data_IF_362498568181
#
_entry.id   IF_362498568181
#
_cell.length_a   1.000
_cell.length_b   1.000
_cell.length_c   1.000
_cell.angle_alpha   90.00
_cell.angle_beta   90.00
_cell.angle_gamma   90.00
#
_symmetry.space_group_name_H-M   'P 1'
#
loop_
_entity.id
_entity.type
_entity.pdbx_description
1 polymer ?
#
# COMPACT_ATOMS: atom_id res chain seq x y z
N UNK A 1 -7.00 12.36 30.26
CA UNK A 1 -6.08 12.57 29.16
C UNK A 1 -5.54 10.90 28.65
N UNK A 2 -6.10 10.28 28.70
CA UNK A 2 -5.18 9.11 27.94
C UNK A 2 -4.01 9.07 27.27
N UNK A 3 -2.69 9.26 28.20
CA UNK A 3 -1.70 8.92 27.19
C UNK A 3 -1.40 7.25 26.88
N UNK A 4 -1.72 7.31 25.42
CA UNK A 4 -1.58 6.09 24.78
C UNK A 4 -0.55 5.96 24.70
N UNK A 5 0.27 4.58 25.96
CA UNK A 5 1.36 4.08 25.65
C UNK A 5 0.70 2.77 25.41
N UNK A 6 1.25 2.77 23.83
CA UNK A 6 1.11 1.52 23.25
C UNK A 6 0.04 1.31 22.22
N UNK A 7 0.17 1.90 21.26
CA UNK A 7 -0.16 1.65 19.37
C UNK A 7 0.96 1.80 18.43
N UNK A 8 1.72 0.77 18.45
CA UNK A 8 2.81 1.02 17.14
C UNK A 8 2.20 0.81 15.75
N UNK A 9 2.60 2.00 15.24
CA UNK A 9 1.41 2.00 14.12
C UNK A 9 2.12 1.80 13.12
N UNK A 10 1.91 1.72 11.92
CA UNK A 10 3.02 1.78 10.48
C UNK A 10 2.85 3.01 9.95
N UNK A 11 3.64 3.68 9.54
CA UNK A 11 4.00 4.39 8.33
C UNK A 11 4.42 4.21 7.23
N UNK A 12 3.78 4.50 5.96
CA UNK A 12 4.33 3.79 4.93
C UNK A 12 4.43 5.04 3.53
N UNK A 13 5.52 4.88 3.02
CA UNK A 13 6.49 5.22 2.39
C UNK A 13 6.34 4.44 0.51
N UNK A 14 6.84 4.98 -0.28
CA UNK A 14 7.03 4.60 -1.54
C UNK A 14 8.44 3.00 -1.01
N UNK A 15 9.57 3.84 -1.00
CA UNK A 15 10.80 3.33 -0.63
C UNK A 15 11.12 2.44 0.52
N UNK A 16 9.95 2.67 1.46
CA UNK A 16 9.91 1.92 3.17
C UNK A 16 9.11 2.22 3.59
N UNK A 17 8.59 1.16 5.08
CA UNK A 17 7.57 1.56 6.07
C UNK A 17 8.50 1.61 7.14
N UNK A 18 8.08 1.76 7.83
CA UNK A 18 8.45 2.08 9.71
C UNK A 18 7.16 2.40 10.80
N UNK A 19 7.37 1.48 11.65
CA UNK A 19 6.90 1.36 12.93
C UNK A 19 6.94 2.64 13.36
N UNK A 20 6.03 3.27 13.96
CA UNK A 20 6.11 4.50 14.85
C UNK A 20 5.43 4.38 15.88
N UNK A 21 5.69 5.02 17.36
CA UNK A 21 4.67 5.28 18.44
C UNK A 21 4.80 6.90 18.41
N UNK A 22 3.74 7.09 19.45
CA UNK A 22 3.20 8.72 19.75
C UNK A 22 4.08 9.15 20.65
N UNK A 23 5.10 9.82 20.83
CA UNK A 23 6.19 10.38 21.97
C UNK A 23 6.21 12.01 22.07
N UNK A 24 5.90 12.38 23.40
CA UNK A 24 6.23 14.15 23.48
C UNK A 24 5.68 15.05 22.34
N UNK A 25 4.65 14.72 21.65
CA UNK A 25 4.19 15.63 21.41
C UNK A 25 3.98 14.91 19.74
N UNK A 26 4.87 14.02 19.16
CA UNK A 26 5.27 13.66 17.96
C UNK A 26 5.22 12.07 17.52
N UNK A 27 5.44 11.54 16.26
CA UNK A 27 5.98 10.33 16.46
C UNK A 27 7.48 10.25 15.98
N UNK A 28 7.50 9.04 16.71
CA UNK A 28 8.94 8.09 16.50
C UNK A 28 9.06 7.17 15.98
N UNK A 29 9.93 6.59 15.78
CA UNK A 29 10.26 5.29 15.31
C UNK A 29 10.92 4.36 16.27
N UNK A 30 11.03 3.01 16.28
CA UNK A 30 11.39 2.15 17.18
C UNK A 30 13.21 2.61 17.59
N UNK A 31 13.58 3.48 17.12
CA UNK A 31 14.86 3.74 18.14
C UNK A 31 15.12 5.56 18.58
N UNK A 32 13.32 5.41 18.82
CA UNK A 32 13.16 6.61 19.62
C UNK A 32 13.43 8.20 18.07
N UNK A 33 13.90 8.03 16.93
CA UNK A 33 13.72 8.97 15.90
C UNK A 33 13.40 9.69 15.39
N UNK A 34 12.47 10.95 15.69
CA UNK A 34 11.40 11.69 14.93
C UNK A 34 11.11 10.87 13.42
N UNK A 35 9.82 10.75 13.27
CA UNK A 35 9.33 10.46 11.50
C UNK A 35 8.10 11.13 11.49
N UNK A 36 8.46 11.96 10.25
CA UNK A 36 6.81 13.11 10.09
C UNK A 36 6.47 11.89 8.93
N UNK A 37 4.99 12.42 10.03
CA UNK A 37 4.08 11.79 8.82
C UNK A 37 2.87 12.20 8.48
N UNK A 38 1.98 12.26 7.68
CA UNK A 38 0.90 12.32 7.13
C UNK A 38 -0.17 11.64 6.69
N UNK A 39 -1.51 12.16 7.99
CA UNK A 39 -2.87 11.36 8.36
C UNK A 39 -3.07 11.50 7.00
N UNK A 40 -3.42 10.02 6.73
CA UNK A 40 -4.61 10.35 5.07
C UNK A 40 -5.29 9.25 5.39
N UNK A 41 -6.74 9.80 4.47
CA UNK A 41 -7.89 8.99 4.54
C UNK A 41 -8.21 8.43 2.79
N UNK A 42 -8.32 7.17 2.90
CA UNK A 42 -8.92 6.97 1.40
C UNK A 42 -10.61 7.14 1.26
N UNK A 43 -10.41 8.02 0.29
CA UNK A 43 -12.11 8.43 0.49
C UNK A 43 -13.57 6.71 -0.17
N UNK A 44 -12.30 5.48 -0.48
CA UNK A 44 -13.05 4.57 -1.69
C UNK A 44 -13.52 3.71 -0.35
N UNK A 45 -12.52 3.41 0.64
CA UNK A 45 -12.62 2.75 1.54
C UNK A 45 -12.50 2.90 3.31
N UNK A 46 -12.42 4.25 3.04
CA UNK A 46 -12.70 4.99 4.41
C UNK A 46 -11.69 4.36 5.61
N UNK A 47 -10.90 3.75 5.00
CA UNK A 47 -9.73 3.25 5.82
C UNK A 47 -8.52 4.47 6.11
N UNK A 48 -8.38 5.11 7.35
CA UNK A 48 -6.93 5.98 8.07
C UNK A 48 -5.67 5.16 8.18
N UNK A 49 -4.89 5.61 7.60
CA UNK A 49 -3.21 5.68 7.26
C UNK A 49 -2.93 6.47 7.35
N UNK A 50 -1.24 6.36 7.99
CA UNK A 50 -0.13 7.28 7.89
C UNK A 50 1.13 7.11 6.58
N UNK A 51 1.31 8.32 5.76
CA UNK A 51 2.07 8.09 5.33
C UNK A 51 3.61 8.94 4.97
N UNK A 52 4.22 8.74 4.78
CA UNK A 52 6.23 9.43 5.47
C UNK A 52 5.75 10.10 4.35
N UNK A 53 5.76 11.60 4.88
CA UNK A 53 5.87 13.31 4.45
C UNK A 53 6.71 13.20 3.26
N UNK A 54 8.26 12.34 3.33
CA UNK A 54 9.42 12.81 2.70
C UNK A 54 9.09 12.11 1.34
N UNK A 55 8.36 10.74 1.69
CA UNK A 55 8.14 9.54 0.65
C UNK A 55 6.59 9.20 0.52
N UNK A 56 5.95 9.89 0.18
CA UNK A 56 4.49 10.16 0.21
C UNK A 56 3.84 8.66 -1.05
N UNK A 57 3.11 8.09 -0.79
CA UNK A 57 2.36 6.94 -1.60
C UNK A 57 1.22 7.64 -1.94
N UNK A 58 1.20 7.37 -3.53
CA UNK A 58 -0.24 7.74 -4.12
C UNK A 58 -1.51 6.83 -4.40
N UNK A 59 -1.43 5.74 -3.98
CA UNK A 59 -2.47 4.55 -3.55
C UNK A 59 -2.67 4.19 -2.03
N UNK A 60 -3.82 3.49 -1.59
CA UNK A 60 -4.16 3.22 -0.50
C UNK A 60 -3.86 1.48 -0.44
N UNK A 61 -3.31 1.76 0.74
CA UNK A 61 -2.29 0.83 1.17
C UNK A 61 -3.43 -0.67 1.93
N UNK A 62 -4.16 -0.41 1.71
CA UNK A 62 -5.51 -0.97 2.20
C UNK A 62 -6.38 -1.61 1.02
N UNK A 63 -7.02 -0.64 0.08
CA UNK A 63 -7.59 -1.18 -0.86
C UNK A 63 -7.08 -1.07 -2.42
N UNK A 64 -5.67 -0.62 -2.14
CA UNK A 64 -5.18 -0.09 -3.78
C UNK A 64 -5.68 1.19 -4.39
N UNK A 65 -6.79 1.40 -4.13
CA UNK A 65 -7.11 2.31 -4.91
C UNK A 65 -6.00 3.46 -4.97
N UNK A 66 -5.71 3.72 -6.11
CA UNK A 66 -4.79 4.57 -7.11
C UNK A 66 -5.94 6.01 -7.37
N UNK A 67 -5.07 7.19 -6.47
CA UNK A 67 -5.36 8.41 -7.19
C UNK A 67 -5.02 8.33 -8.85
N UNK A 68 -5.57 8.52 -9.94
CA UNK A 68 -5.19 9.13 -10.92
C UNK A 68 -5.98 8.09 -12.04
N UNK A 69 -4.82 8.07 -13.53
CA UNK A 69 -5.05 7.23 -14.55
C UNK A 69 -4.41 6.33 -14.55
N UNK A 70 -5.29 4.77 -14.72
CA UNK A 70 -4.87 3.37 -14.80
C UNK A 70 -3.82 3.41 -15.91
N UNK A 71 -2.56 2.31 -15.31
CA UNK A 71 -1.85 2.44 -16.11
C UNK A 71 -2.17 1.39 -18.06
N UNK A 72 -1.79 2.25 -18.85
CA UNK A 72 -1.99 1.83 -20.12
C UNK A 72 -1.67 -0.10 -20.60
N UNK A 73 -0.44 -0.27 -19.66
CA UNK A 73 0.22 -1.62 -20.04
C UNK A 73 0.33 -2.24 -18.51
N UNK A 74 0.26 -3.50 -18.84
CA UNK A 74 1.40 -4.27 -17.78
C UNK A 74 2.16 -3.78 -17.14
N UNK A 75 3.61 -3.71 -18.37
CA UNK A 75 4.62 -3.41 -17.79
C UNK A 75 4.69 -2.11 -17.36
N UNK A 76 4.08 -1.40 -17.40
CA UNK A 76 3.75 0.26 -16.68
C UNK A 76 3.97 -0.41 -15.04
N UNK A 77 2.78 -0.86 -15.06
CA UNK A 77 1.84 -1.55 -13.84
C UNK A 77 3.40 -1.76 -12.96
N UNK A 78 3.56 -3.17 -13.44
CA UNK A 78 4.62 -3.82 -12.94
C UNK A 78 6.25 -3.16 -12.36
N UNK A 79 6.85 -1.78 -13.40
CA UNK A 79 7.55 -1.16 -13.32
C UNK A 79 7.50 -0.18 -12.18
N UNK A 80 6.26 0.40 -12.45
CA UNK A 80 5.87 1.82 -11.25
C UNK A 80 6.33 0.77 -9.84
N UNK A 81 5.48 -1.07 -9.71
CA UNK A 81 5.38 -1.23 -8.53
C UNK A 81 6.84 -1.75 -7.74
N UNK A 82 7.56 -2.14 -8.68
CA UNK A 82 9.19 -2.48 -8.45
C UNK A 82 9.84 -1.39 -7.46
N UNK A 83 9.18 -0.43 -7.55
CA UNK A 83 9.84 1.03 -6.99
C UNK A 83 9.29 1.51 -5.74
N UNK A 84 8.15 0.35 -5.61
CA UNK A 84 7.52 0.42 -4.40
C UNK A 84 8.11 -0.82 -3.16
N UNK A 85 7.89 -0.29 -1.56
CA UNK A 85 8.19 -1.01 -0.94
C UNK A 85 6.98 -1.87 -0.28
N UNK A 86 6.57 -3.03 -0.33
CA UNK A 86 5.89 -3.79 -0.39
C UNK A 86 5.95 -4.76 1.37
N UNK A 87 6.78 -4.25 2.21
CA UNK A 87 7.11 -4.82 3.35
C UNK A 87 5.70 -4.99 4.37
N UNK A 88 4.91 -4.35 4.58
CA UNK A 88 3.75 -3.44 5.13
C UNK A 88 2.75 -4.92 4.67
N UNK A 89 2.58 -4.93 3.40
CA UNK A 89 1.63 -5.29 2.79
C UNK A 89 1.73 -7.17 2.95
N UNK A 90 2.58 -7.24 2.53
CA UNK A 90 3.69 -9.03 2.96
C UNK A 90 3.63 -8.98 4.30
N UNK A 91 3.93 -8.51 5.36
CA UNK A 91 3.32 -8.57 6.65
C UNK A 91 2.03 -9.09 7.23
N UNK A 92 0.99 -8.25 6.28
CA UNK A 92 -0.67 -8.55 6.05
C UNK A 92 -1.25 -9.96 5.35
N UNK A 93 0.30 -10.34 4.57
CA UNK A 93 -0.02 -11.83 3.95
C UNK A 93 -0.43 -11.38 2.24
N UNK A 94 -0.69 -10.00 2.25
CA UNK A 94 -1.13 -9.94 1.60
C UNK A 94 -0.03 -9.11 -0.27
N UNK A 95 0.09 -9.86 -1.24
CA UNK A 95 0.90 -9.44 -2.46
C UNK A 95 0.20 -8.36 -3.38
N UNK A 96 0.67 -7.43 -4.35
CA UNK A 96 0.33 -6.95 -5.32
C UNK A 96 0.29 -7.19 -6.80
N UNK A 97 -1.06 -7.54 -6.87
CA UNK A 97 -1.12 -7.97 -8.78
C UNK A 97 -1.81 -6.48 -9.21
N UNK A 98 -1.18 -6.77 -10.65
CA UNK A 98 -1.70 -5.87 -11.88
C UNK A 98 -3.11 -6.50 -12.20
N UNK A 99 -3.98 -6.03 -12.20
CA UNK A 99 -5.53 -6.40 -12.72
C UNK A 99 -5.94 -5.53 -13.69
N UNK A 100 -6.10 -6.74 -14.97
CA UNK A 100 -6.82 -5.62 -16.18
C UNK A 100 -8.39 -5.84 -15.91
N UNK A 101 -9.03 -4.42 -16.19
CA UNK A 101 -10.42 -4.43 -15.79
C UNK A 101 -10.45 -4.79 -17.55
N UNK A 102 -12.29 -5.02 -17.76
CA UNK A 102 -12.85 -5.37 -18.85
C UNK A 102 -12.31 -4.48 -19.88
N UNK A 103 -12.55 -2.78 -19.99
CA UNK A 103 -12.17 -1.68 -20.93
C UNK A 103 -10.98 -1.70 -21.45
N UNK A 104 -9.93 -2.70 -20.60
CA UNK A 104 -8.02 -3.04 -21.04
C UNK A 104 -7.37 -2.48 -20.19
N UNK A 105 -7.71 -1.34 -18.67
CA UNK A 105 -7.01 -0.69 -18.50
C UNK A 105 -6.57 -1.40 -16.97
N UNK A 106 -5.12 -0.90 -16.55
CA UNK A 106 -4.60 -1.83 -15.97
C UNK A 106 -4.75 -1.17 -14.46
N UNK A 107 -4.99 -1.59 -13.69
CA UNK A 107 -5.14 -0.67 -11.67
C UNK A 107 -4.23 -2.20 -10.70
N UNK A 108 -4.00 -1.42 -9.61
CA UNK A 108 -3.65 -2.87 -8.05
C UNK A 108 -4.63 -3.22 -7.85
N UNK A 109 -4.54 -4.61 -7.44
CA UNK A 109 -5.48 -5.00 -6.79
C UNK A 109 -4.13 -5.92 -5.72
N UNK A 110 -4.91 -6.13 -4.64
CA UNK A 110 -4.18 -6.86 -3.38
C UNK A 110 -4.44 -8.21 -2.73
N UNK A 111 -3.71 -8.91 -2.48
CA UNK A 111 -4.84 -10.59 -1.95
C UNK A 111 -3.60 -11.54 -1.70
N UNK A 112 -4.06 -12.48 -1.25
CA UNK A 112 -3.43 -13.86 -0.90
C UNK A 112 -2.92 -14.73 -2.20
N UNK A 113 -2.89 -14.13 -3.23
CA UNK A 113 -2.82 -15.09 -4.23
C UNK A 113 -3.58 -14.15 -5.41
N UNK A 114 -3.47 -14.93 -6.58
CA UNK A 114 -3.57 -14.32 -8.11
C UNK A 114 -5.34 -14.91 -8.08
N UNK A 115 -5.46 -16.06 -7.84
CA UNK A 115 -6.18 -16.79 -7.47
C UNK A 115 -7.47 -16.06 -6.90
N UNK A 116 -7.12 -15.24 -6.01
CA UNK A 116 -8.20 -15.11 -4.64
C UNK A 116 -8.91 -13.83 -5.59
N UNK A 117 -8.06 -13.01 -6.62
CA UNK A 117 -8.44 -11.90 -6.91
C UNK A 117 -9.41 -12.64 -8.18
N UNK A 118 -8.95 -13.79 -9.09
CA UNK A 118 -9.85 -14.04 -10.39
C UNK A 118 -10.88 -14.57 -9.55
N UNK A 119 -11.13 -14.98 -8.77
CA UNK A 119 -12.73 -15.96 -7.97
C UNK A 119 -13.86 -14.58 -7.55
N UNK A 120 -13.06 -13.32 -7.87
CA UNK A 120 -13.95 -12.12 -7.52
C UNK A 120 -14.75 -11.78 -9.17
N UNK A 121 -14.32 -12.86 -10.30
CA UNK A 121 -15.10 -12.20 -11.20
C UNK A 121 -14.85 -11.24 -11.72
N UNK A 122 -14.08 -9.75 -11.45
CA UNK A 122 -14.06 -8.67 -11.42
C UNK A 122 -13.38 -8.28 -12.69
N UNK A 123 -12.16 -8.71 -12.67
CA UNK A 123 -11.51 -8.38 -13.72
C UNK A 123 -11.23 -8.85 -14.79
N UNK A 124 -10.73 -9.34 -15.66
CA UNK A 124 -10.34 -9.60 -17.32
C UNK A 124 -8.73 -10.42 -16.91
N UNK A 125 -7.56 -9.78 -16.63
CA UNK A 125 -6.65 -10.82 -16.18
C UNK A 125 -5.57 -10.17 -14.88
N UNK A 126 -5.32 -10.57 -14.37
CA UNK A 126 -4.51 -10.78 -13.04
C UNK A 126 -3.03 -11.57 -13.09
N UNK A 127 -2.18 -10.74 -12.72
CA UNK A 127 -1.07 -11.06 -12.90
C UNK A 127 -0.09 -10.36 -11.52
N UNK A 128 0.81 -11.10 -11.40
CA UNK A 128 1.80 -10.78 -9.95
C UNK A 128 2.59 -9.66 -10.51
N UNK A 129 2.67 -8.76 -9.54
CA UNK A 129 3.73 -7.69 -10.27
C UNK A 129 5.47 -8.17 -9.36
N UNK A 130 5.04 -9.04 -8.15
CA UNK A 130 6.45 -9.17 -7.79
C UNK A 130 7.06 -10.66 -8.85
N UNK A 131 8.65 -10.14 -9.02
CA UNK A 131 8.64 -11.17 -9.52
C UNK A 131 9.54 -12.46 -8.89
N UNK A 132 9.32 -14.01 -9.12
CA UNK A 132 9.50 -14.90 -8.04
C UNK A 132 8.73 -15.83 -7.07
N UNK A 133 7.46 -15.12 -7.44
CA UNK A 133 6.15 -15.65 -6.24
C UNK A 133 4.78 -16.03 -6.97
N UNK A 134 5.41 -16.67 -8.24
CA UNK A 134 3.96 -17.34 -9.16
C UNK A 134 3.83 -18.82 -8.53
#
# INVERSE_FOLDING_TARGET
>A
MALLRGIETTAIGKTRTVEIDYERGGYVDRQGRKVEVVDMSCYSCVHGYYVLAADPIDYCPHCGRREGTPWPSYEEARSWAQLHDWGYLKKLGLLPFGTRRFDGSWVLGFARSAGAIQATGKFADVRCLLPGEG
#
